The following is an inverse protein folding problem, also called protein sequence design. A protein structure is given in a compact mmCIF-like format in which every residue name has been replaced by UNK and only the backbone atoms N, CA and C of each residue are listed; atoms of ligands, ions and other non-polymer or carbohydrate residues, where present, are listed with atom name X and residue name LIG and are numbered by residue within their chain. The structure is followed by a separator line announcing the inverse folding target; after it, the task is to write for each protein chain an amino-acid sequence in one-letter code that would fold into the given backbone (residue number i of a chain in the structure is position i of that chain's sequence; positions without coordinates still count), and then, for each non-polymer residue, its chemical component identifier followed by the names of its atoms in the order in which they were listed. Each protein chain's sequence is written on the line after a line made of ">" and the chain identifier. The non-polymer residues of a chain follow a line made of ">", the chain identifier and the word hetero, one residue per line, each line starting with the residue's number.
data_IF_982742001223
#
_entry.id   IF_982742001223
#
_cell.length_a   1.000
_cell.length_b   1.000
_cell.length_c   1.000
_cell.angle_alpha   90.00
_cell.angle_beta   90.00
_cell.angle_gamma   90.00
#
_symmetry.space_group_name_H-M   'P 1'
#
loop_
_entity.id
_entity.type
_entity.pdbx_description
1 polymer ?
#
# COMPACT_ATOMS: atom_id res chain seq x y z
N UNK A 1 -0.01 -27.82 -20.75
CA UNK A 1 1.14 -26.95 -20.36
C UNK A 1 1.98 -26.82 -19.08
N UNK A 2 3.13 -27.19 -18.97
CA UNK A 2 4.04 -26.97 -18.02
C UNK A 2 3.98 -25.22 -17.31
N UNK A 3 2.99 -25.00 -15.84
CA UNK A 3 3.44 -24.16 -15.82
C UNK A 3 5.13 -23.67 -15.43
N UNK A 4 5.14 -23.11 -16.28
CA UNK A 4 7.05 -22.51 -15.37
C UNK A 4 6.92 -21.51 -14.88
N UNK A 5 6.88 -21.64 -13.36
CA UNK A 5 6.97 -20.88 -12.12
C UNK A 5 8.69 -20.90 -11.98
N UNK A 6 8.88 -21.32 -12.70
CA UNK A 6 10.62 -21.77 -12.15
C UNK A 6 11.25 -19.91 -12.44
N UNK A 7 11.27 -18.83 -13.33
CA UNK A 7 11.26 -17.87 -13.16
C UNK A 7 11.24 -16.62 -12.73
N UNK A 8 9.80 -16.19 -12.24
CA UNK A 8 9.54 -15.56 -11.18
C UNK A 8 10.35 -15.46 -9.73
N UNK A 9 11.19 -14.05 -9.75
CA UNK A 9 11.74 -13.90 -8.68
C UNK A 9 10.77 -12.99 -7.77
N UNK A 10 10.61 -14.03 -6.85
CA UNK A 10 10.01 -13.85 -5.68
C UNK A 10 10.26 -12.02 -4.33
N UNK A 11 10.00 -10.96 -4.71
CA UNK A 11 10.73 -9.99 -3.97
C UNK A 11 11.08 -10.57 -2.12
N UNK A 12 10.18 -11.41 -1.79
CA UNK A 12 10.73 -12.16 -0.05
C UNK A 12 10.45 -13.63 -0.72
N UNK A 13 11.01 -14.41 -0.66
CA UNK A 13 11.62 -15.51 -0.46
C UNK A 13 11.24 -15.97 1.12
N UNK A 14 10.95 -17.46 1.46
CA UNK A 14 10.90 -18.06 2.87
C UNK A 14 11.90 -17.55 3.80
N UNK A 15 13.52 -17.28 3.33
CA UNK A 15 14.63 -16.75 4.21
C UNK A 15 14.90 -15.32 4.62
N UNK A 16 14.19 -14.67 3.13
CA UNK A 16 13.79 -13.19 4.15
C UNK A 16 12.59 -12.86 4.50
N UNK A 17 11.30 -13.94 4.39
CA UNK A 17 10.39 -14.06 5.23
C UNK A 17 10.66 -14.13 6.34
N UNK A 18 10.92 -15.14 7.11
CA UNK A 18 11.66 -15.57 8.55
C UNK A 18 12.72 -14.45 9.14
N UNK A 19 13.24 -13.34 8.38
CA UNK A 19 14.41 -12.76 8.67
C UNK A 19 13.23 -11.54 9.55
N UNK A 20 12.38 -10.86 8.18
CA UNK A 20 11.63 -9.91 8.48
C UNK A 20 10.34 -9.92 9.69
N UNK A 21 10.15 -11.46 9.68
CA UNK A 21 9.35 -11.90 10.52
C UNK A 21 10.00 -11.74 12.02
N UNK A 22 10.83 -12.09 12.24
CA UNK A 22 11.56 -12.13 13.62
C UNK A 22 12.10 -11.24 13.73
N UNK A 23 12.34 -10.28 12.85
CA UNK A 23 12.38 -8.70 12.93
C UNK A 23 11.06 -7.83 13.69
N UNK A 24 9.92 -8.01 13.02
CA UNK A 24 8.94 -7.18 13.52
C UNK A 24 8.06 -7.76 14.89
N UNK A 25 8.57 -8.92 15.31
CA UNK A 25 8.40 -9.18 16.51
C UNK A 25 9.46 -9.02 17.93
N UNK A 26 10.99 -8.87 17.44
CA UNK A 26 12.08 -8.43 18.72
C UNK A 26 12.04 -7.27 18.54
N UNK A 27 12.28 -6.67 17.47
CA UNK A 27 12.16 -4.72 17.86
C UNK A 27 10.94 -4.29 16.68
N UNK A 28 9.51 -4.40 17.16
CA UNK A 28 8.65 -3.43 16.40
C UNK A 28 8.92 -2.54 15.76
N UNK A 29 9.48 -1.47 16.93
CA UNK A 29 9.04 0.03 16.85
C UNK A 29 10.34 0.28 15.60
N UNK A 30 11.66 -0.47 15.50
CA UNK A 30 12.45 -0.21 14.59
C UNK A 30 12.12 -0.72 12.90
N UNK A 31 11.22 -1.80 13.47
CA UNK A 31 10.89 -2.90 11.76
C UNK A 31 9.56 -2.06 11.62
N UNK A 32 8.29 -1.25 11.70
CA UNK A 32 7.49 -0.72 11.64
C UNK A 32 7.67 1.19 11.26
N UNK A 33 8.83 1.43 12.20
CA UNK A 33 9.46 2.44 11.42
C UNK A 33 9.95 2.65 10.32
N UNK A 34 11.18 1.57 10.11
CA UNK A 34 11.36 1.53 8.46
C UNK A 34 10.44 1.27 7.56
N UNK A 35 9.56 0.25 7.69
CA UNK A 35 8.36 0.12 6.55
C UNK A 35 7.44 1.32 6.51
N UNK A 36 7.25 2.02 7.66
CA UNK A 36 6.40 3.10 7.55
C UNK A 36 6.82 4.08 6.19
N UNK A 37 8.44 4.29 6.49
CA UNK A 37 9.10 5.43 5.06
C UNK A 37 8.49 4.88 3.63
N UNK A 38 7.99 3.91 3.15
CA UNK A 38 7.94 3.37 2.15
C UNK A 38 6.48 4.06 1.73
N UNK A 39 6.05 5.12 2.24
CA UNK A 39 4.91 6.00 1.88
C UNK A 39 5.10 7.43 1.73
N UNK A 40 4.26 8.08 1.44
CA UNK A 40 4.34 8.78 1.13
C UNK A 40 3.88 10.32 2.42
N UNK A 41 4.72 10.73 3.26
CA UNK A 41 3.78 11.52 4.31
C UNK A 41 3.78 13.01 4.41
N UNK A 42 2.72 13.97 4.45
CA UNK A 42 2.79 14.93 4.47
C UNK A 42 3.27 15.49 5.68
N UNK A 43 3.43 15.45 6.71
CA UNK A 43 4.02 15.28 7.75
C UNK A 43 4.56 13.97 8.67
N UNK A 44 5.77 13.65 8.28
CA UNK A 44 6.22 12.14 8.83
C UNK A 44 6.00 12.29 10.08
N UNK A 45 5.69 10.95 10.77
CA UNK A 45 5.52 10.25 12.01
C UNK A 45 6.96 10.56 13.11
N UNK A 46 6.92 10.86 14.41
CA UNK A 46 7.71 11.01 15.12
C UNK A 46 7.67 9.34 16.62
N UNK A 47 6.29 9.41 16.49
CA UNK A 47 5.80 7.77 17.21
C UNK A 47 5.21 6.59 16.42
N UNK A 48 5.83 5.45 15.82
CA UNK A 48 5.40 4.26 15.52
C UNK A 48 4.35 3.47 16.10
N UNK A 49 4.07 3.42 17.46
CA UNK A 49 3.21 3.34 17.73
C UNK A 49 2.57 3.49 19.60
N UNK A 50 1.28 3.52 19.40
CA UNK A 50 0.59 3.56 21.05
C UNK A 50 0.07 2.57 21.21
N UNK A 51 0.39 1.48 22.20
CA UNK A 51 -0.48 0.21 22.01
C UNK A 51 -0.82 0.35 23.55
N UNK A 52 -1.90 -0.23 23.99
CA UNK A 52 -1.85 -0.98 25.61
C UNK A 52 -3.46 -1.74 25.43
N UNK A 53 -3.33 -2.78 26.13
CA UNK A 53 -4.44 -3.45 26.42
C UNK A 53 -4.31 -3.91 27.45
N UNK A 54 -4.03 -2.85 28.62
CA UNK A 54 -4.02 -3.11 29.86
C UNK A 54 -5.98 -2.30 30.51
N UNK A 55 -6.57 -3.35 31.80
CA UNK A 55 -7.83 -3.05 31.71
C UNK A 55 -8.14 -1.67 32.37
N UNK A 56 -9.01 -1.37 31.51
CA UNK A 56 -9.31 0.28 31.63
C UNK A 56 -8.31 1.78 30.91
N UNK A 57 -7.59 0.62 30.27
CA UNK A 57 -6.50 1.39 29.83
C UNK A 57 -5.98 1.14 27.85
N UNK A 58 -7.44 0.65 27.23
CA UNK A 58 -6.90 -0.13 25.93
C UNK A 58 -6.88 1.27 24.89
N UNK A 59 -5.85 1.48 24.11
CA UNK A 59 -5.63 2.26 22.95
C UNK A 59 -4.79 1.41 21.87
N UNK A 60 -5.18 1.88 20.89
CA UNK A 60 -4.04 1.33 19.50
C UNK A 60 -3.92 2.54 18.34
N UNK A 61 -2.75 2.60 18.57
CA UNK A 61 -2.29 4.20 17.81
C UNK A 61 -1.43 3.75 16.72
N UNK A 62 -1.16 4.08 15.61
CA UNK A 62 0.22 3.53 15.06
C UNK A 62 -0.27 5.20 13.93
N UNK A 63 1.00 5.33 13.95
CA UNK A 63 1.43 7.02 13.27
C UNK A 63 0.97 8.05 13.67
N UNK A 64 0.36 7.66 14.20
CA UNK A 64 -1.04 8.75 14.99
C UNK A 64 -0.81 10.36 15.01
N UNK A 65 0.40 10.55 15.12
CA UNK A 65 1.13 12.08 14.60
C UNK A 65 1.50 12.72 13.31
N UNK A 66 1.40 11.59 12.24
CA UNK A 66 2.00 11.82 11.18
C UNK A 66 0.69 11.91 10.38
N UNK A 67 0.59 12.65 9.30
CA UNK A 67 0.02 12.56 8.25
C UNK A 67 -0.10 12.86 7.16
N UNK A 68 -1.04 11.97 5.74
CA UNK A 68 -0.81 11.55 5.29
C UNK A 68 -2.10 11.87 4.11
N UNK A 69 -2.11 11.95 2.23
CA UNK A 69 -3.31 11.72 1.60
C UNK A 69 -2.73 9.98 0.89
N UNK A 70 -3.77 9.40 1.30
CA UNK A 70 -3.95 7.94 0.49
C UNK A 70 -4.36 8.02 -0.82
N UNK A 71 -5.11 8.94 -1.33
CA UNK A 71 -5.00 8.85 -2.72
C UNK A 71 -3.83 9.28 -3.77
N UNK A 72 -2.95 10.69 -3.04
CA UNK A 72 -1.98 11.05 -3.22
C UNK A 72 -0.90 9.68 -3.50
N UNK A 73 -0.95 8.52 -2.07
CA UNK A 73 -0.12 7.49 -2.53
C UNK A 73 -0.45 6.81 -3.34
N UNK A 74 -1.92 6.03 -3.61
CA UNK A 74 -2.03 5.37 -4.34
C UNK A 74 -2.12 5.73 -5.95
N UNK A 75 -2.35 6.90 -6.13
CA UNK A 75 -2.30 7.47 -7.77
C UNK A 75 -1.56 8.56 -8.23
N UNK A 76 -1.60 9.50 -6.94
CA UNK A 76 -0.71 10.75 -7.90
C UNK A 76 1.02 10.54 -7.92
N UNK A 77 1.49 10.13 -7.26
CA UNK A 77 3.16 9.33 -7.42
C UNK A 77 3.51 8.67 -8.17
N UNK A 78 2.51 8.28 -8.97
CA UNK A 78 2.63 7.17 -9.72
C UNK A 78 2.71 7.81 -11.69
N UNK A 79 1.66 8.92 -11.32
CA UNK A 79 1.52 9.05 -12.71
C UNK A 79 2.33 9.80 -13.52
N UNK A 80 3.72 10.16 -13.26
CA UNK A 80 5.17 11.03 -13.81
C UNK A 80 5.31 9.44 -14.70
N UNK A 81 5.82 8.23 -13.89
CA UNK A 81 6.39 6.52 -14.16
C UNK A 81 5.22 5.83 -14.92
N UNK A 82 4.09 6.01 -14.55
CA UNK A 82 3.39 4.62 -14.38
C UNK A 82 1.77 5.40 -15.09
N UNK A 83 1.55 6.84 -15.68
CA UNK A 83 0.22 6.98 -15.90
C UNK A 83 -0.29 6.79 -17.03
N UNK A 84 -0.11 6.38 -18.32
CA UNK A 84 -0.60 5.28 -18.95
C UNK A 84 -0.55 4.03 -18.47
N UNK A 85 -0.19 3.52 -17.76
CA UNK A 85 -0.59 2.25 -17.05
C UNK A 85 -2.26 1.89 -17.12
N UNK A 86 -2.62 0.62 -16.68
CA UNK A 86 -3.69 0.21 -16.65
C UNK A 86 -3.83 0.22 -14.54
N UNK A 87 -4.20 1.15 -14.22
CA UNK A 87 -5.02 1.09 -12.65
C UNK A 87 -5.67 0.06 -12.53
N UNK A 88 -7.05 0.12 -13.04
CA UNK A 88 -7.65 -0.76 -12.49
C UNK A 88 -8.62 -1.12 -14.16
N UNK A 89 -8.84 -2.84 -13.83
CA UNK A 89 -9.73 -3.49 -15.00
C UNK A 89 -11.14 -3.78 -14.69
N UNK A 90 -11.92 -2.99 -15.25
CA UNK A 90 -13.65 -3.44 -14.55
C UNK A 90 -14.04 -4.08 -15.78
N UNK A 91 -14.62 -5.69 -14.98
CA UNK A 91 -15.33 -6.64 -16.02
C UNK A 91 -16.61 -6.43 -15.39
N UNK A 92 -17.64 -6.08 -16.55
CA UNK A 92 -19.07 -6.28 -16.68
C UNK A 92 -19.43 -7.69 -16.06
N UNK A 93 -20.64 -7.54 -15.56
CA UNK A 93 -21.82 -8.54 -15.51
C UNK A 93 -22.21 -9.55 -16.09
N UNK A 94 -22.41 -8.62 -17.55
CA UNK A 94 -22.81 -9.69 -19.12
C UNK A 94 -21.52 -9.90 -19.73
N UNK A 95 -21.03 -11.16 -19.91
CA UNK A 95 -19.90 -11.79 -20.78
C UNK A 95 -19.92 -11.36 -21.85
N UNK A 96 -21.16 -10.36 -22.48
CA UNK A 96 -21.06 -9.56 -23.92
C UNK A 96 -20.60 -8.54 -24.03
N UNK A 97 -20.54 -7.34 -22.69
CA UNK A 97 -20.00 -6.38 -22.27
C UNK A 97 -18.42 -6.63 -22.76
N UNK A 98 -17.75 -5.27 -23.28
CA UNK A 98 -16.32 -4.91 -23.15
C UNK A 98 -15.65 -4.78 -21.53
N UNK A 99 -14.86 -5.45 -20.92
CA UNK A 99 -14.04 -4.90 -19.79
C UNK A 99 -12.83 -3.67 -20.45
N UNK A 100 -13.31 -2.46 -19.16
CA UNK A 100 -13.32 -1.55 -19.23
C UNK A 100 -11.30 -1.24 -18.69
N UNK A 101 -10.73 -1.06 -19.48
CA UNK A 101 -9.06 -0.21 -18.80
C UNK A 101 -8.76 0.86 -18.34
N UNK A 102 -8.72 1.12 -17.00
CA UNK A 102 -9.00 2.74 -16.83
C UNK A 102 -7.52 2.83 -16.58
N UNK A 103 -6.89 3.85 -17.14
CA UNK A 103 -5.06 4.20 -16.34
C UNK A 103 -5.14 5.44 -15.57
N UNK A 104 -3.97 5.22 -14.58
CA UNK A 104 -4.03 5.57 -13.56
C UNK A 104 -3.93 7.43 -13.76
N UNK A 105 -3.99 8.04 -14.98
CA UNK A 105 -4.53 9.37 -15.57
C UNK A 105 -5.73 9.56 -15.45
N UNK A 106 -6.30 8.73 -16.34
CA UNK A 106 -8.19 8.45 -16.40
C UNK A 106 -8.35 8.49 -14.68
N UNK A 107 -8.01 7.42 -13.97
CA UNK A 107 -8.33 7.62 -12.30
C UNK A 107 -8.34 8.93 -11.99
N UNK A 108 -7.27 9.00 -11.94
CA UNK A 108 -6.64 10.60 -11.37
C UNK A 108 -7.77 11.63 -11.43
N UNK A 109 -7.85 11.95 -12.96
CA UNK A 109 -8.86 12.82 -13.83
C UNK A 109 -10.33 12.44 -12.89
N UNK A 110 -10.62 10.68 -12.81
CA UNK A 110 -12.07 10.93 -12.31
C UNK A 110 -12.16 11.32 -10.90
N UNK A 111 -11.18 10.73 -9.78
CA UNK A 111 -11.14 11.14 -8.59
C UNK A 111 -11.00 12.63 -8.69
N UNK A 112 -10.47 13.39 -9.19
CA UNK A 112 -10.48 14.94 -8.87
C UNK A 112 -11.62 15.53 -9.11
N UNK A 113 -12.81 15.05 -9.94
CA UNK A 113 -14.04 14.81 -10.58
C UNK A 113 -14.88 14.89 -9.32
N UNK A 114 -14.75 13.54 -8.76
CA UNK A 114 -15.51 13.15 -7.65
C UNK A 114 -15.35 14.06 -6.49
N UNK A 115 -14.04 14.81 -6.09
CA UNK A 115 -13.72 15.62 -5.31
C UNK A 115 -13.74 16.91 -5.15
N UNK A 116 -14.77 17.23 -6.26
CA UNK A 116 -15.16 18.93 -6.40
C UNK A 116 -16.63 18.59 -6.43
#
# INVERSE_FOLDING_TARGET
>A
MPNDQSSRKYHVDAAKYQEMYAASINDPEAFWGEQGKRIDWIKPYTQVKDVSFAPGDIRIKWYHDGTLNVSANCIDRHLETRGDQTAIIWEPDDPKDDAKHITYKQLHTNVCKMAN
#
